data_IF_909486675953
#
_entry.id   IF_909486675953
#
_cell.length_a   1.000
_cell.length_b   1.000
_cell.length_c   1.000
_cell.angle_alpha   90.00
_cell.angle_beta   90.00
_cell.angle_gamma   90.00
#
_symmetry.space_group_name_H-M   'P 1'
#
loop_
_entity.id
_entity.type
_entity.pdbx_description
1 polymer ?
#
# COMPACT_ATOMS: atom_id res chain seq x y z
N UNK A 1 23.96 34.67 -8.96
CA UNK A 1 23.40 34.90 -7.50
C UNK A 1 23.11 33.03 -7.87
N UNK A 2 24.04 32.87 -7.10
CA UNK A 2 24.55 30.93 -6.75
C UNK A 2 23.70 30.90 -5.27
N UNK A 3 22.64 30.09 -5.66
CA UNK A 3 21.93 29.81 -4.22
C UNK A 3 22.77 29.06 -3.59
N UNK A 4 22.76 29.44 -2.31
CA UNK A 4 23.40 28.49 -1.19
C UNK A 4 23.25 27.16 -1.12
N UNK A 5 24.26 26.40 -0.26
CA UNK A 5 23.65 24.81 -0.10
C UNK A 5 22.68 24.56 0.90
N UNK A 6 22.76 25.98 1.22
CA UNK A 6 21.65 25.52 2.80
C UNK A 6 20.09 25.66 2.08
N UNK A 7 19.78 26.85 1.01
CA UNK A 7 18.88 27.19 0.31
C UNK A 7 18.20 26.02 -0.83
N UNK A 8 19.78 25.06 -1.34
CA UNK A 8 18.99 23.50 -1.76
C UNK A 8 18.25 23.23 -1.16
N UNK A 9 19.43 22.59 0.23
CA UNK A 9 18.53 21.54 1.34
C UNK A 9 17.08 22.02 1.68
N UNK A 10 16.67 23.53 1.59
CA UNK A 10 15.28 23.67 2.38
C UNK A 10 14.51 23.26 0.84
N UNK A 11 15.13 23.39 -0.12
CA UNK A 11 14.01 23.14 -1.73
C UNK A 11 14.25 21.78 -1.60
N UNK A 12 15.40 20.61 -1.63
CA UNK A 12 14.79 19.20 -1.61
C UNK A 12 14.16 18.59 -0.92
N UNK A 13 14.31 18.89 0.69
CA UNK A 13 13.53 18.07 1.62
C UNK A 13 14.38 16.99 2.04
N UNK A 14 15.03 16.99 3.12
CA UNK A 14 15.73 16.06 3.54
C UNK A 14 14.86 15.27 4.35
N UNK A 15 14.63 13.37 4.15
CA UNK A 15 13.39 12.72 4.48
C UNK A 15 14.12 11.48 3.92
N UNK A 16 14.68 10.76 4.60
CA UNK A 16 14.90 9.68 5.04
C UNK A 16 14.19 8.38 4.16
N UNK A 17 14.57 7.71 2.33
CA UNK A 17 14.50 6.60 2.27
C UNK A 17 14.19 5.25 3.46
N UNK A 18 13.29 5.12 3.56
CA UNK A 18 13.04 3.83 4.42
C UNK A 18 13.27 2.90 3.73
N UNK A 19 14.97 2.63 3.86
CA UNK A 19 15.31 1.60 3.11
C UNK A 19 14.99 0.33 4.79
N UNK A 20 13.76 -0.15 3.76
CA UNK A 20 12.93 -1.31 4.71
C UNK A 20 12.33 -2.63 3.53
N UNK A 21 13.81 -2.57 3.06
CA UNK A 21 14.05 -3.64 2.36
C UNK A 21 14.31 -4.66 3.42
N UNK A 22 13.66 -4.95 4.89
CA UNK A 22 14.10 -5.94 5.67
C UNK A 22 13.29 -7.42 5.49
N UNK A 23 13.52 -8.10 4.12
CA UNK A 23 13.13 -9.36 3.85
C UNK A 23 12.83 -10.43 5.44
N UNK A 24 11.13 -10.78 5.31
CA UNK A 24 10.44 -11.45 5.76
C UNK A 24 9.39 -11.86 4.95
N UNK A 25 9.44 -12.91 4.25
CA UNK A 25 8.26 -13.67 3.26
C UNK A 25 6.92 -13.50 3.82
N UNK A 26 6.28 -13.37 3.23
CA UNK A 26 4.36 -12.88 3.18
C UNK A 26 4.38 -14.83 3.45
N UNK A 27 3.71 -14.57 5.18
CA UNK A 27 4.32 -16.59 5.65
C UNK A 27 3.04 -16.63 4.49
N UNK A 28 3.73 -17.89 3.90
CA UNK A 28 3.00 -18.44 2.91
C UNK A 28 1.63 -19.43 3.70
N UNK A 29 0.55 -19.35 4.19
CA UNK A 29 -0.52 -19.68 4.86
C UNK A 29 -1.64 -20.13 4.47
N UNK A 30 -1.64 -21.67 3.88
CA UNK A 30 -2.92 -21.83 3.46
C UNK A 30 -3.90 -21.61 4.72
N UNK A 31 -5.00 -20.32 4.19
CA UNK A 31 -5.79 -20.42 5.30
C UNK A 31 -7.14 -20.95 5.07
N UNK A 32 -7.07 -22.05 3.86
CA UNK A 32 -8.02 -22.69 3.97
C UNK A 32 -9.51 -22.41 3.57
N UNK A 33 -9.58 -21.09 2.74
CA UNK A 33 -10.88 -20.02 2.34
C UNK A 33 -10.17 -19.35 1.27
N UNK A 34 -11.57 -19.32 0.39
CA UNK A 34 -11.43 -18.54 -1.02
C UNK A 34 -10.87 -17.14 -0.64
N UNK A 35 -10.44 -16.55 -1.59
CA UNK A 35 -10.07 -14.70 -1.57
C UNK A 35 -11.28 -14.02 -1.35
N UNK A 36 -12.48 -14.22 -1.78
CA UNK A 36 -13.62 -13.77 -1.71
C UNK A 36 -13.63 -12.13 -2.54
N UNK A 37 -12.51 -11.90 -2.93
CA UNK A 37 -12.22 -10.26 -3.63
C UNK A 37 -13.44 -9.74 -4.33
N UNK A 38 -13.59 -8.80 -4.53
CA UNK A 38 -14.53 -8.24 -5.99
C UNK A 38 -13.59 -8.00 -6.82
N UNK A 39 -14.15 -9.35 -8.40
CA UNK A 39 -13.07 -8.99 -9.53
C UNK A 39 -13.45 -8.07 -10.20
N UNK A 40 -12.54 -7.27 -10.72
CA UNK A 40 -13.05 -6.15 -12.26
C UNK A 40 -14.42 -6.87 -12.84
N UNK A 41 -14.39 -8.01 -12.94
CA UNK A 41 -15.87 -8.48 -13.61
C UNK A 41 -17.09 -8.38 -12.69
N UNK A 42 -17.00 -7.44 -11.27
CA UNK A 42 -18.04 -7.57 -10.03
C UNK A 42 -18.36 -8.96 -9.22
N UNK A 43 -17.92 -10.26 -9.75
CA UNK A 43 -18.09 -11.51 -9.17
C UNK A 43 -17.08 -11.48 -8.00
N UNK A 44 -17.13 -12.36 -7.37
CA UNK A 44 -16.44 -12.37 -6.09
C UNK A 44 -15.01 -13.27 -6.45
N UNK A 45 -14.05 -13.67 -6.13
CA UNK A 45 -12.65 -13.77 -6.53
C UNK A 45 -12.41 -15.53 -5.89
N UNK A 46 -12.54 -16.48 -6.66
CA UNK A 46 -12.75 -18.14 -6.67
C UNK A 46 -11.41 -18.77 -5.48
N UNK A 47 -10.17 -17.82 -6.50
CA UNK A 47 -9.10 -18.43 -6.03
C UNK A 47 -8.74 -18.75 -4.56
N UNK A 48 -7.87 -19.26 -4.38
CA UNK A 48 -7.51 -19.84 -2.74
C UNK A 48 -6.63 -18.77 -2.06
N UNK A 49 -6.78 -18.49 -1.02
CA UNK A 49 -6.18 -17.70 -0.14
C UNK A 49 -4.75 -17.70 0.33
N UNK A 50 -4.06 -17.90 0.17
CA UNK A 50 -2.94 -18.79 0.56
C UNK A 50 -1.62 -17.76 1.52
N UNK A 51 -2.16 -16.71 2.04
CA UNK A 51 -1.15 -15.25 3.02
C UNK A 51 -2.40 -15.37 3.49
N UNK A 52 -1.20 -14.64 5.24
CA UNK A 52 -2.34 -14.17 6.22
C UNK A 52 -3.49 -13.47 6.28
N UNK A 53 -3.03 -12.56 5.37
CA UNK A 53 -4.04 -11.32 5.15
C UNK A 53 -5.32 -11.68 4.15
N UNK A 54 -5.45 -13.25 4.40
CA UNK A 54 -7.13 -13.36 3.67
C UNK A 54 -7.31 -13.14 2.02
N UNK A 55 -6.31 -12.91 1.57
CA UNK A 55 -6.52 -12.72 0.12
C UNK A 55 -5.55 -13.29 -0.80
N UNK A 56 -5.23 -13.74 -2.09
CA UNK A 56 -4.75 -14.57 -2.89
C UNK A 56 -3.87 -13.31 -3.64
N UNK A 57 -2.46 -13.69 -4.00
CA UNK A 57 -1.87 -12.70 -4.69
C UNK A 57 -1.89 -11.80 -5.72
N UNK A 58 -3.12 -11.59 -6.30
CA UNK A 58 -3.44 -11.10 -7.06
C UNK A 58 -4.43 -10.05 -6.49
N UNK A 59 -4.98 -10.24 -5.34
CA UNK A 59 -5.79 -8.90 -4.63
C UNK A 59 -5.02 -8.73 -3.26
N UNK A 60 -3.85 -8.33 -3.49
CA UNK A 60 -3.14 -7.76 -1.90
C UNK A 60 -2.33 -8.71 -1.06
N UNK A 61 -2.47 -10.18 -1.47
CA UNK A 61 -2.14 -11.16 -0.50
C UNK A 61 -0.68 -11.08 -0.38
N UNK A 62 0.40 -11.19 -1.01
CA UNK A 62 1.48 -10.74 -0.94
C UNK A 62 1.90 -9.75 -0.72
N UNK A 63 0.44 -8.33 -0.07
CA UNK A 63 1.12 -7.04 0.09
C UNK A 63 1.36 -7.20 1.74
N UNK A 64 2.39 -6.26 2.42
CA UNK A 64 2.36 -6.15 3.77
C UNK A 64 1.56 -4.64 4.35
N UNK A 65 1.38 -4.22 3.51
CA UNK A 65 0.22 -3.09 3.94
C UNK A 65 1.69 -1.30 3.83
N UNK A 66 1.34 -0.21 4.00
CA UNK A 66 2.21 0.77 4.74
C UNK A 66 2.46 0.65 6.13
N UNK A 67 4.14 0.38 6.29
CA UNK A 67 4.45 0.00 8.03
C UNK A 67 4.72 1.66 8.63
N UNK A 68 5.52 2.48 7.84
CA UNK A 68 5.88 3.78 8.58
C UNK A 68 4.45 4.56 8.86
N UNK A 69 3.96 5.58 9.71
CA UNK A 69 3.68 6.56 9.57
C UNK A 69 2.73 7.64 8.50
N UNK A 70 3.77 7.75 7.89
CA UNK A 70 3.88 8.72 6.60
C UNK A 70 3.11 8.11 5.63
N UNK A 71 3.62 6.50 5.37
CA UNK A 71 3.20 5.60 4.58
C UNK A 71 1.55 5.26 4.64
N UNK A 72 1.04 4.97 5.82
CA UNK A 72 -0.16 5.17 6.16
C UNK A 72 -1.11 6.09 5.87
N UNK A 73 -0.60 7.30 6.34
CA UNK A 73 -1.13 8.70 6.12
C UNK A 73 -1.57 8.54 4.37
N UNK A 74 -0.39 8.56 3.79
CA UNK A 74 -0.53 8.53 2.17
C UNK A 74 -1.49 7.46 1.70
N UNK A 75 -1.62 5.94 2.20
CA UNK A 75 -2.79 5.21 2.04
C UNK A 75 -3.84 5.33 2.49
N UNK A 76 -4.49 6.03 3.52
CA UNK A 76 -5.74 6.89 3.90
C UNK A 76 -6.07 7.38 3.10
N UNK A 77 -5.83 8.53 2.39
CA UNK A 77 -5.86 9.35 1.67
C UNK A 77 -6.63 8.74 0.19
N UNK A 78 -5.76 7.87 -0.13
CA UNK A 78 -6.84 7.16 -1.75
C UNK A 78 -7.88 5.97 -1.46
N UNK A 79 -8.07 6.03 -0.02
CA UNK A 79 -9.40 4.94 0.63
C UNK A 79 -10.69 6.27 -0.27
N UNK A 80 -11.58 5.27 0.06
CA UNK A 80 -13.20 5.52 0.02
C UNK A 80 -13.61 7.16 0.56
N UNK A 81 -13.43 7.39 1.55
CA UNK A 81 -12.73 8.82 2.82
C UNK A 81 -12.27 9.75 2.05
N UNK A 82 -11.17 9.38 1.57
CA UNK A 82 -9.96 10.49 0.98
C UNK A 82 -10.58 10.69 -0.56
N UNK A 83 -10.92 9.77 -1.15
CA UNK A 83 -11.45 9.91 -2.64
C UNK A 83 -12.99 10.77 -2.74
N UNK A 84 -13.94 10.36 -2.06
CA UNK A 84 -15.08 11.28 -1.64
C UNK A 84 -14.94 12.92 -1.70
N UNK A 85 -13.78 13.33 -1.27
CA UNK A 85 -14.07 14.88 -1.11
C UNK A 85 -14.07 15.52 -2.46
N UNK A 86 -13.27 14.81 -3.74
CA UNK A 86 -12.56 15.23 -4.67
C UNK A 86 -13.66 14.63 -6.30
N UNK A 87 -14.63 14.45 -5.40
CA UNK A 87 -15.41 13.83 -6.77
C UNK A 87 -16.77 15.00 -7.08
N UNK A 88 -16.48 15.59 -7.73
CA UNK A 88 -17.43 16.61 -8.87
C UNK A 88 -18.44 15.87 -8.69
N UNK A 89 -19.69 16.11 -8.44
CA UNK A 89 -21.58 15.32 -9.24
C UNK A 89 -21.23 15.03 -10.71
#
# INVERSE_FOLDING_TARGET
MTMTLEEWRRIMGAGNVDQGNARRSSKKKNSGHTCMARTRSGTPCKRMSRYTSGRCALHGGLSTGPKTPQGKERSSRNGPNGRRGNQTP
#
